data_IF_903835825225
#
_entry.id   IF_903835825225
#
_cell.length_a   1.000
_cell.length_b   1.000
_cell.length_c   1.000
_cell.angle_alpha   90.00
_cell.angle_beta   90.00
_cell.angle_gamma   90.00
#
_symmetry.space_group_name_H-M   'P 1'
#
loop_
_entity.id
_entity.type
_entity.pdbx_description
1 polymer ?
#
# COMPACT_ATOMS: atom_id res chain seq x y z
N UNK A 1 -58.32 -83.49 48.40
CA UNK A 1 -57.47 -82.37 48.30
C UNK A 1 -56.37 -82.15 47.04
N UNK A 2 -57.09 -82.45 45.53
CA UNK A 2 -56.47 -82.78 44.55
C UNK A 2 -57.07 -81.89 43.46
N UNK A 3 -58.03 -80.94 44.09
CA UNK A 3 -58.86 -79.68 42.65
C UNK A 3 -58.03 -78.39 42.73
N UNK A 4 -57.53 -77.85 43.99
CA UNK A 4 -56.64 -76.63 44.27
C UNK A 4 -55.56 -76.59 43.45
N UNK A 5 -54.79 -77.26 42.67
CA UNK A 5 -53.35 -77.54 42.48
C UNK A 5 -52.98 -76.93 41.19
N UNK A 6 -54.83 -77.63 40.33
CA UNK A 6 -54.35 -77.25 38.78
C UNK A 6 -55.04 -75.51 38.40
N UNK A 7 -55.76 -75.37 39.41
CA UNK A 7 -55.64 -73.80 39.55
C UNK A 7 -55.15 -72.91 39.48
N UNK A 8 -53.94 -73.14 40.53
CA UNK A 8 -52.91 -72.27 40.47
C UNK A 8 -51.70 -72.55 39.63
N UNK A 9 -51.24 -73.90 38.84
CA UNK A 9 -50.43 -73.76 37.25
C UNK A 9 -50.93 -73.32 36.48
N UNK A 10 -52.54 -73.36 36.12
CA UNK A 10 -52.55 -72.49 34.90
C UNK A 10 -53.13 -71.40 34.81
N UNK A 11 -53.57 -70.55 36.47
CA UNK A 11 -53.07 -69.21 36.69
C UNK A 11 -51.47 -68.92 36.82
N UNK A 12 -50.62 -69.67 37.01
CA UNK A 12 -48.97 -68.99 36.78
C UNK A 12 -49.05 -69.36 35.62
N UNK A 13 -49.30 -70.06 34.71
CA UNK A 13 -48.85 -70.32 33.48
C UNK A 13 -49.36 -69.39 32.31
N UNK A 14 -51.13 -68.88 32.72
CA UNK A 14 -51.29 -67.30 31.89
C UNK A 14 -51.02 -66.19 32.44
N UNK A 15 -50.17 -66.10 33.79
CA UNK A 15 -48.96 -64.99 33.95
C UNK A 15 -48.13 -65.19 33.80
N UNK A 16 -47.34 -65.45 33.32
CA UNK A 16 -45.88 -66.40 32.64
C UNK A 16 -45.72 -65.69 30.93
N UNK A 17 -47.29 -66.27 30.52
CA UNK A 17 -47.25 -65.79 28.88
C UNK A 17 -48.29 -64.59 29.18
N UNK A 18 -48.49 -63.36 30.12
CA UNK A 18 -48.58 -62.43 29.78
C UNK A 18 -47.54 -61.27 30.51
N UNK A 19 -46.78 -61.92 30.76
CA UNK A 19 -44.91 -60.82 30.87
C UNK A 19 -44.23 -61.27 29.74
N UNK A 20 -44.36 -62.29 28.13
CA UNK A 20 -43.75 -61.63 27.11
C UNK A 20 -44.07 -62.09 25.89
N UNK A 21 -45.21 -60.79 25.97
CA UNK A 21 -45.68 -60.14 24.27
C UNK A 21 -45.25 -58.81 24.97
N UNK A 22 -43.84 -58.24 24.89
CA UNK A 22 -43.63 -56.68 24.16
C UNK A 22 -43.61 -57.32 22.72
N UNK A 23 -44.95 -56.87 21.73
CA UNK A 23 -44.61 -56.84 20.69
C UNK A 23 -43.71 -55.28 20.61
N UNK A 24 -42.61 -55.81 19.88
CA UNK A 24 -41.92 -55.14 19.51
C UNK A 24 -41.90 -55.24 18.32
N UNK A 25 -42.18 -53.43 17.09
CA UNK A 25 -42.18 -53.35 16.23
C UNK A 25 -41.26 -53.12 15.55
N UNK A 26 -40.25 -53.41 14.93
CA UNK A 26 -38.98 -53.05 14.40
C UNK A 26 -39.18 -51.97 12.53
N UNK A 27 -39.16 -50.80 13.21
CA UNK A 27 -39.29 -50.09 12.13
C UNK A 27 -37.39 -49.35 11.02
N UNK A 28 -38.05 -49.97 9.84
CA UNK A 28 -36.72 -49.56 9.35
C UNK A 28 -37.08 -48.07 8.66
N UNK A 29 -35.81 -48.04 8.07
CA UNK A 29 -35.52 -46.29 7.49
C UNK A 29 -36.54 -46.53 6.32
N UNK A 30 -37.13 -45.07 5.87
CA UNK A 30 -37.57 -45.66 4.60
C UNK A 30 -36.61 -44.91 3.45
N UNK A 31 -37.61 -44.74 2.22
CA UNK A 31 -36.26 -44.74 1.00
C UNK A 31 -35.71 -43.35 0.59
N UNK A 32 -33.91 -43.35 0.44
CA UNK A 32 -33.63 -41.96 0.34
C UNK A 32 -33.42 -40.89 -0.01
N UNK A 33 -33.71 -39.83 0.74
CA UNK A 33 -34.25 -38.70 0.23
C UNK A 33 -33.16 -37.66 0.14
N UNK A 34 -31.82 -37.40 1.10
CA UNK A 34 -30.88 -37.05 0.82
C UNK A 34 -29.90 -37.52 1.70
N UNK A 35 -28.53 -36.98 1.09
CA UNK A 35 -27.30 -37.52 2.29
C UNK A 35 -26.37 -36.05 3.48
N UNK A 36 -26.47 -36.53 4.52
CA UNK A 36 -26.19 -36.02 5.29
C UNK A 36 -24.01 -35.73 5.38
N UNK A 37 -24.13 -34.64 5.61
CA UNK A 37 -22.60 -34.34 5.37
C UNK A 37 -21.68 -33.52 6.27
N UNK A 38 -20.76 -34.74 6.74
CA UNK A 38 -19.58 -34.29 7.68
C UNK A 38 -18.36 -33.90 7.39
N UNK A 39 -18.00 -32.73 7.64
CA UNK A 39 -16.35 -32.46 7.13
C UNK A 39 -16.05 -31.25 7.86
N UNK A 40 -14.75 -30.58 7.40
CA UNK A 40 -14.12 -29.56 7.86
C UNK A 40 -14.78 -28.31 6.81
N UNK A 41 -15.28 -27.28 7.81
CA UNK A 41 -15.53 -25.89 6.30
C UNK A 41 -14.54 -25.29 5.81
N UNK A 42 -13.12 -25.18 6.60
CA UNK A 42 -12.20 -24.02 6.35
C UNK A 42 -10.74 -25.24 6.42
N UNK A 43 -10.07 -25.36 5.66
CA UNK A 43 -8.79 -26.01 5.42
C UNK A 43 -7.56 -25.15 4.75
N UNK A 44 -6.47 -25.36 5.10
CA UNK A 44 -4.93 -24.90 4.51
C UNK A 44 -4.93 -25.72 3.42
N UNK A 45 -4.15 -24.79 1.88
CA UNK A 45 -3.52 -25.64 0.83
C UNK A 45 -2.53 -26.90 1.58
N UNK A 46 -3.20 -27.54 0.81
CA UNK A 46 -2.39 -29.21 0.76
C UNK A 46 -2.90 -29.95 2.34
N UNK A 47 -3.91 -29.35 2.86
CA UNK A 47 -3.79 -29.75 4.06
C UNK A 47 -5.10 -31.08 3.73
N UNK A 48 -5.45 -32.77 3.80
CA UNK A 48 -6.05 -33.54 3.57
C UNK A 48 -7.01 -34.13 4.90
N UNK A 49 -8.57 -33.84 4.19
CA UNK A 49 -9.70 -34.40 5.14
C UNK A 49 -10.16 -35.06 4.83
N UNK A 50 -11.05 -35.59 6.35
CA UNK A 50 -11.93 -36.61 5.99
C UNK A 50 -13.36 -36.21 5.48
N UNK A 51 -14.08 -36.50 4.14
CA UNK A 51 -15.31 -36.17 4.64
C UNK A 51 -16.28 -37.26 4.50
N UNK A 52 -17.28 -37.76 5.41
CA UNK A 52 -18.32 -38.22 5.51
C UNK A 52 -19.99 -38.23 5.27
N UNK A 53 -20.10 -39.35 4.21
CA UNK A 53 -21.55 -38.48 3.48
C UNK A 53 -22.57 -39.73 3.91
N UNK A 54 -23.61 -39.68 5.27
CA UNK A 54 -24.38 -40.78 5.58
C UNK A 54 -26.02 -40.25 4.32
N UNK A 55 -26.39 -41.89 4.32
CA UNK A 55 -27.58 -41.56 3.71
C UNK A 55 -28.61 -41.86 4.63
N UNK A 56 -29.62 -40.86 4.19
CA UNK A 56 -30.89 -40.36 4.78
C UNK A 56 -32.10 -40.22 4.33
N UNK A 57 -33.52 -40.69 5.09
CA UNK A 57 -34.67 -41.01 4.92
C UNK A 57 -35.18 -39.03 4.73
N UNK A 58 -36.44 -39.43 4.46
CA UNK A 58 -37.28 -38.08 4.59
C UNK A 58 -37.54 -37.62 5.95
N UNK A 59 -37.08 -38.67 7.02
CA UNK A 59 -37.82 -37.99 8.36
C UNK A 59 -36.27 -38.02 8.87
N UNK A 60 -35.01 -37.97 8.53
CA UNK A 60 -33.79 -37.51 8.76
C UNK A 60 -32.86 -39.21 9.29
N UNK A 61 -33.60 -40.19 9.01
CA UNK A 61 -33.26 -41.61 9.46
C UNK A 61 -32.03 -42.16 9.07
N UNK A 62 -30.69 -42.44 9.75
CA UNK A 62 -30.00 -43.89 8.85
C UNK A 62 -30.77 -44.99 7.88
N UNK A 63 -30.06 -44.34 6.80
CA UNK A 63 -30.23 -46.10 5.95
C UNK A 63 -29.05 -46.80 5.61
N UNK A 64 -29.25 -47.82 6.87
CA UNK A 64 -27.85 -48.55 7.32
C UNK A 64 -28.14 -49.53 5.96
N UNK A 65 -29.03 -49.72 5.27
CA UNK A 65 -28.89 -50.97 3.92
C UNK A 65 -28.56 -50.20 3.02
N UNK A 66 -28.63 -49.07 2.72
CA UNK A 66 -28.08 -48.38 1.51
C UNK A 66 -26.38 -48.65 0.70
N UNK A 67 -26.34 -49.84 -0.21
CA UNK A 67 -25.18 -49.11 -0.33
C UNK A 67 -24.98 -48.95 -1.93
N UNK A 68 -23.82 -48.76 -2.58
CA UNK A 68 -23.95 -47.65 -3.71
C UNK A 68 -22.62 -47.33 -3.91
N UNK A 69 -22.55 -47.03 -5.62
CA UNK A 69 -21.64 -45.71 -6.09
C UNK A 69 -22.01 -44.39 -5.92
N UNK A 70 -21.61 -43.66 -5.44
CA UNK A 70 -22.21 -41.89 -5.99
C UNK A 70 -21.16 -41.05 -6.39
N UNK A 71 -21.34 -40.40 -7.46
CA UNK A 71 -20.29 -39.37 -7.87
C UNK A 71 -19.95 -37.97 -6.93
N UNK A 72 -18.84 -37.81 -6.62
CA UNK A 72 -19.00 -36.33 -5.35
C UNK A 72 -18.30 -35.33 -7.00
N UNK A 73 -18.89 -34.73 -7.36
CA UNK A 73 -18.68 -33.69 -8.55
C UNK A 73 -18.01 -32.00 -7.88
N UNK A 74 -17.08 -31.71 -7.80
CA UNK A 74 -16.14 -30.44 -7.76
C UNK A 74 -15.11 -29.68 -8.90
N UNK A 75 -15.21 -28.73 -9.09
CA UNK A 75 -14.31 -28.08 -9.41
C UNK A 75 -14.12 -28.91 -11.22
N UNK A 76 -14.97 -29.14 -11.57
CA UNK A 76 -14.87 -30.15 -12.88
C UNK A 76 -14.61 -31.47 -12.78
N UNK A 77 -14.46 -31.73 -11.75
CA UNK A 77 -13.89 -33.16 -11.30
C UNK A 77 -15.22 -34.04 -10.84
N UNK A 78 -15.19 -35.22 -11.47
CA UNK A 78 -15.65 -36.13 -10.63
C UNK A 78 -14.83 -37.11 -9.81
N UNK A 79 -15.31 -37.71 -8.23
CA UNK A 79 -14.92 -38.53 -7.59
C UNK A 79 -16.14 -39.73 -7.50
N UNK A 80 -15.37 -41.25 -7.54
CA UNK A 80 -16.23 -42.31 -6.87
C UNK A 80 -16.26 -42.77 -5.51
N UNK A 81 -17.36 -42.61 -4.93
CA UNK A 81 -17.12 -42.66 -3.35
C UNK A 81 -17.96 -43.84 -3.22
N UNK A 82 -17.47 -44.83 -2.18
CA UNK A 82 -18.30 -46.40 -2.49
C UNK A 82 -19.29 -45.94 -0.91
N UNK A 83 -20.58 -46.43 -0.88
CA UNK A 83 -21.25 -45.93 0.09
C UNK A 83 -21.34 -47.46 0.45
N UNK A 84 -21.03 -48.13 2.06
CA UNK A 84 -21.56 -49.44 2.21
C UNK A 84 -22.47 -49.07 3.78
N UNK A 85 -23.13 -49.72 3.73
CA UNK A 85 -24.08 -50.00 5.05
C UNK A 85 -24.46 -48.10 5.48
N UNK A 86 -25.14 -48.02 4.23
CA UNK A 86 -25.46 -45.81 4.45
C UNK A 86 -24.14 -44.93 4.65
N UNK A 87 -23.25 -45.47 4.78
CA UNK A 87 -21.79 -44.09 5.06
C UNK A 87 -20.71 -44.53 4.02
N UNK A 88 -20.20 -43.13 3.27
CA UNK A 88 -19.41 -42.72 2.69
C UNK A 88 -18.18 -42.29 3.51
N UNK A 89 -16.85 -42.53 2.71
CA UNK A 89 -15.39 -41.72 3.32
C UNK A 89 -14.86 -41.33 1.66
N UNK A 90 -14.47 -39.82 2.49
CA UNK A 90 -13.41 -40.21 1.23
C UNK A 90 -12.76 -38.92 1.17
N UNK A 91 -11.57 -38.35 0.79
CA UNK A 91 -10.13 -37.78 1.81
C UNK A 91 -10.32 -36.75 0.54
N UNK A 92 -10.56 -35.27 1.02
CA UNK A 92 -10.43 -33.81 0.14
C UNK A 92 -8.91 -33.40 0.19
N UNK A 93 -8.47 -32.94 -0.81
CA UNK A 93 -7.18 -32.38 -0.51
C UNK A 93 -6.74 -31.24 -1.87
N UNK A 94 -6.58 -30.52 -1.57
CA UNK A 94 -6.11 -29.68 -2.63
C UNK A 94 -4.80 -28.52 -2.38
N UNK A 95 -3.70 -28.14 -3.53
CA UNK A 95 -3.15 -27.25 -3.18
C UNK A 95 -3.58 -26.15 -3.52
N UNK A 96 -4.65 -25.66 -4.24
CA UNK A 96 -4.94 -24.71 -4.92
C UNK A 96 -5.68 -23.79 -3.91
N UNK A 97 -5.76 -22.18 -3.40
CA UNK A 97 -6.49 -21.96 -2.64
C UNK A 97 -8.04 -21.65 -3.20
N UNK A 98 -8.80 -21.18 -3.13
CA UNK A 98 -10.51 -21.19 -2.58
C UNK A 98 -11.52 -21.52 -2.37
N UNK A 99 -12.66 -21.45 -3.19
CA UNK A 99 -13.77 -21.75 -2.64
C UNK A 99 -14.16 -23.20 -3.42
N UNK A 100 -14.51 -24.56 -3.13
CA UNK A 100 -14.99 -25.95 -3.72
C UNK A 100 -16.48 -25.87 -3.02
N UNK A 101 -17.36 -25.91 -4.36
CA UNK A 101 -18.48 -26.65 -4.29
C UNK A 101 -18.78 -27.79 -5.08
N UNK A 102 -19.48 -28.54 -3.82
CA UNK A 102 -19.48 -29.96 -3.65
C UNK A 102 -20.74 -30.30 -4.44
N UNK A 103 -21.23 -31.02 -4.73
CA UNK A 103 -22.28 -31.86 -5.25
C UNK A 103 -22.55 -33.55 -5.58
N UNK A 104 -23.45 -34.08 -4.73
CA UNK A 104 -23.52 -35.62 -4.70
C UNK A 104 -24.83 -35.97 -5.65
N UNK A 105 -23.96 -36.58 -7.14
CA UNK A 105 -24.61 -37.31 -7.76
C UNK A 105 -25.13 -39.08 -7.72
N UNK A 106 -26.27 -39.61 -7.79
CA UNK A 106 -26.29 -41.13 -7.81
C UNK A 106 -27.60 -41.73 -8.68
N UNK A 107 -26.88 -42.41 -9.81
CA UNK A 107 -27.73 -42.69 -10.56
C UNK A 107 -28.26 -41.69 -11.57
N UNK A 108 -27.53 -40.70 -11.95
CA UNK A 108 -27.61 -39.78 -12.64
C UNK A 108 -28.77 -38.35 -11.98
N UNK A 109 -29.35 -38.54 -10.99
CA UNK A 109 -29.83 -37.64 -10.07
C UNK A 109 -28.75 -37.00 -8.82
N UNK A 110 -28.71 -35.68 -8.81
CA UNK A 110 -28.48 -34.88 -7.64
C UNK A 110 -29.03 -34.91 -6.32
N UNK A 111 -28.70 -35.17 -5.49
CA UNK A 111 -29.36 -35.30 -4.26
C UNK A 111 -28.93 -34.28 -3.28
N UNK A 112 -29.88 -33.31 -2.46
CA UNK A 112 -29.78 -32.55 -2.04
C UNK A 112 -29.15 -32.93 -0.56
N UNK A 113 -28.20 -32.13 -0.15
CA UNK A 113 -27.22 -32.17 0.85
C UNK A 113 -27.60 -31.16 1.90
N UNK A 114 -27.72 -32.13 3.43
CA UNK A 114 -27.82 -31.58 4.82
C UNK A 114 -27.01 -31.80 5.06
N UNK A 115 -26.33 -30.01 4.82
CA UNK A 115 -24.68 -29.62 5.28
C UNK A 115 -24.75 -29.57 6.78
N UNK A 116 -23.87 -29.98 6.93
CA UNK A 116 -23.31 -30.00 8.90
C UNK A 116 -23.66 -28.06 9.55
N UNK A 117 -23.09 -27.50 8.77
CA UNK A 117 -22.81 -26.36 8.88
C UNK A 117 -23.89 -25.32 8.79
N UNK A 118 -24.56 -25.17 8.11
CA UNK A 118 -26.03 -24.94 7.84
C UNK A 118 -27.36 -25.51 8.38
N UNK A 119 -27.50 -26.88 8.72
CA UNK A 119 -28.06 -27.49 9.14
C UNK A 119 -29.59 -27.31 7.70
N UNK A 120 -29.08 -27.05 6.46
CA UNK A 120 -30.14 -26.65 5.67
C UNK A 120 -29.92 -28.13 4.47
N UNK A 121 -31.10 -28.55 3.94
CA UNK A 121 -31.22 -29.40 2.81
C UNK A 121 -30.34 -28.00 1.58
N UNK A 122 -29.49 -28.71 1.21
CA UNK A 122 -28.88 -27.89 -0.28
C UNK A 122 -28.53 -28.67 -1.67
N UNK A 123 -28.01 -28.23 -2.85
CA UNK A 123 -27.84 -28.69 -3.88
C UNK A 123 -26.66 -29.03 -3.62
N UNK A 124 -25.98 -28.98 -2.20
CA UNK A 124 -24.13 -29.54 -2.36
C UNK A 124 -23.91 -28.75 -1.05
N UNK A 125 -22.38 -28.56 -0.77
CA UNK A 125 -21.71 -28.35 0.42
C UNK A 125 -20.50 -27.54 0.13
N UNK A 126 -19.85 -26.69 0.60
CA UNK A 126 -18.95 -25.82 0.55
C UNK A 126 -17.88 -26.45 1.29
N UNK A 127 -16.32 -26.32 0.37
CA UNK A 127 -15.14 -26.06 1.72
C UNK A 127 -14.67 -25.26 0.85
N UNK A 128 -13.87 -24.36 1.96
CA UNK A 128 -12.75 -23.42 1.90
C UNK A 128 -11.44 -23.47 1.97
N UNK A 129 -10.72 -23.06 1.24
CA UNK A 129 -9.03 -23.41 1.29
C UNK A 129 -8.15 -22.33 1.15
N UNK A 130 -7.38 -22.29 2.18
CA UNK A 130 -6.93 -20.75 2.88
C UNK A 130 -5.59 -20.97 2.58
N UNK A 131 -4.68 -20.13 1.58
CA UNK A 131 -3.24 -19.58 1.63
C UNK A 131 -2.80 -20.79 2.78
N UNK A 132 -0.94 -21.43 2.98
CA UNK A 132 -0.06 -21.26 4.17
C UNK A 132 0.05 -19.84 4.31
N UNK A 133 1.21 -20.44 5.46
CA UNK A 133 2.45 -19.19 5.69
C UNK A 133 3.31 -18.68 4.16
N UNK A 134 3.73 -17.57 4.47
CA UNK A 134 4.74 -16.94 3.31
C UNK A 134 5.66 -18.03 3.46
N UNK A 135 6.14 -18.87 2.52
CA UNK A 135 7.61 -20.20 1.94
C UNK A 135 8.45 -18.71 1.50
N UNK A 136 7.81 -18.09 -0.22
CA UNK A 136 8.49 -17.64 -0.66
C UNK A 136 7.79 -16.12 -1.12
N UNK A 137 8.80 -15.10 -0.74
CA UNK A 137 8.72 -13.61 -1.38
C UNK A 137 9.52 -13.00 -2.29
N UNK A 138 8.72 -13.04 -3.62
CA UNK A 138 9.30 -12.16 -4.89
C UNK A 138 9.37 -10.93 -4.23
N UNK A 139 10.60 -10.12 -4.60
CA UNK A 139 10.89 -8.63 -4.43
C UNK A 139 10.52 -8.02 -6.23
N UNK A 140 9.84 -7.34 -6.24
CA UNK A 140 9.55 -6.31 -7.81
C UNK A 140 10.07 -5.20 -7.01
N UNK A 141 11.21 -4.45 -7.82
CA UNK A 141 12.07 -3.21 -7.63
C UNK A 141 12.86 -2.97 -9.35
N UNK A 142 13.58 -1.39 -9.65
CA UNK A 142 14.48 -1.42 -10.11
C UNK A 142 15.38 -2.12 -9.83
N UNK A 143 16.40 -2.52 -10.69
CA UNK A 143 17.67 -3.08 -10.55
C UNK A 143 18.63 -2.61 -10.46
N UNK A 144 18.41 -0.89 -10.20
CA UNK A 144 19.88 -0.11 -10.14
C UNK A 144 19.44 0.96 -9.43
N UNK A 145 20.21 1.60 -8.23
CA UNK A 145 20.06 2.51 -7.50
C UNK A 145 21.05 3.85 -7.93
N UNK A 146 20.13 4.84 -7.29
CA UNK A 146 21.73 6.03 -6.85
C UNK A 146 21.16 6.45 -5.23
N UNK A 147 22.38 6.47 -4.83
CA UNK A 147 22.49 6.95 -3.27
C UNK A 147 21.54 8.16 -2.84
N UNK A 148 20.78 8.09 -1.46
CA UNK A 148 20.46 9.03 -1.23
C UNK A 148 18.81 9.30 -2.17
N UNK A 149 18.76 8.46 -2.72
CA UNK A 149 17.70 8.83 -3.59
C UNK A 149 16.26 7.32 -3.45
N UNK A 150 15.13 7.95 -3.40
CA UNK A 150 14.65 6.70 -2.46
C UNK A 150 14.29 5.94 -3.22
N UNK A 151 13.76 4.18 -2.87
CA UNK A 151 13.70 3.57 -3.64
C UNK A 151 12.72 2.36 -3.40
N UNK A 152 11.75 2.11 -4.03
CA UNK A 152 10.25 1.17 -3.79
C UNK A 152 10.50 -0.01 -3.84
N UNK A 153 10.09 -0.85 -3.42
CA UNK A 153 9.69 -2.26 -3.31
C UNK A 153 8.37 -2.67 -3.26
N UNK A 154 8.33 -3.33 -4.28
CA UNK A 154 6.80 -4.17 -3.96
C UNK A 154 7.19 -5.85 -3.76
N UNK A 155 6.60 -5.98 -2.26
CA UNK A 155 6.91 -7.58 -1.90
C UNK A 155 5.70 -8.36 -2.20
N UNK A 156 5.59 -9.48 -3.07
CA UNK A 156 4.32 -10.42 -2.97
C UNK A 156 5.20 -11.74 -2.25
N UNK A 157 3.78 -12.40 -1.23
CA UNK A 157 4.30 -13.14 -0.29
C UNK A 157 3.74 -14.39 -1.04
N UNK A 158 3.95 -15.39 -1.16
CA UNK A 158 3.39 -16.65 -1.72
C UNK A 158 3.77 -18.49 -0.97
N UNK A 159 2.83 -18.81 -0.74
CA UNK A 159 2.91 -20.24 0.31
C UNK A 159 3.85 -20.98 -0.42
N UNK A 160 3.73 -22.53 0.20
CA UNK A 160 5.07 -23.35 0.00
C UNK A 160 4.42 -23.93 -1.73
N UNK A 161 2.87 -23.58 -1.69
CA UNK A 161 2.32 -24.12 -3.36
C UNK A 161 1.94 -23.27 -4.07
N UNK A 162 2.86 -21.78 -3.69
CA UNK A 162 2.33 -20.66 -5.10
C UNK A 162 1.57 -19.63 -5.20
N UNK A 163 0.95 -19.99 -4.10
CA UNK A 163 -0.21 -19.34 -3.91
C UNK A 163 -0.10 -18.04 -3.03
N UNK A 164 -0.93 -16.94 -3.15
CA UNK A 164 -0.85 -15.68 -3.00
C UNK A 164 -1.49 -15.82 -1.69
N UNK A 165 -0.35 -15.30 -0.77
CA UNK A 165 -1.07 -15.07 0.94
C UNK A 165 -1.75 -14.29 0.67
N UNK A 166 -3.02 -14.56 0.79
CA UNK A 166 -4.15 -13.07 0.68
C UNK A 166 -5.32 -13.05 1.96
N UNK A 167 -5.21 -14.15 2.35
CA UNK A 167 -6.25 -14.32 3.85
C UNK A 167 -4.76 -14.67 4.79
N UNK A 168 -4.49 -13.27 5.71
CA UNK A 168 -3.35 -13.32 6.64
C UNK A 168 -4.38 -13.50 7.79
N UNK A 169 -5.85 -13.69 7.80
CA UNK A 169 -6.21 -14.12 9.06
C UNK A 169 -6.35 -15.57 9.71
N UNK A 170 -4.96 -15.29 11.05
CA UNK A 170 -4.51 -16.94 11.50
C UNK A 170 -3.25 -17.02 11.15
N UNK A 171 -3.10 -16.41 10.29
CA UNK A 171 -1.07 -16.33 9.69
C UNK A 171 -0.40 -15.20 10.83
N UNK A 172 0.33 -15.95 11.85
CA UNK A 172 1.18 -15.53 12.93
C UNK A 172 2.65 -15.06 12.11
N UNK A 173 3.43 -14.11 11.10
CA UNK A 173 4.49 -14.69 10.85
C UNK A 173 5.42 -13.18 10.45
N UNK A 174 6.47 -13.03 11.11
CA UNK A 174 7.07 -11.34 10.62
C UNK A 174 8.28 -11.57 9.80
N UNK A 175 8.08 -11.13 8.62
CA UNK A 175 9.44 -10.81 7.73
C UNK A 175 10.41 -9.70 8.32
N UNK A 176 11.63 -10.22 8.44
CA UNK A 176 13.13 -9.73 8.20
C UNK A 176 13.45 -9.07 6.85
N UNK A 177 13.62 -8.15 6.67
CA UNK A 177 13.89 -7.23 5.55
C UNK A 177 15.23 -7.00 5.62
N UNK A 178 16.48 -7.29 5.13
CA UNK A 178 17.70 -6.65 5.17
C UNK A 178 18.29 -6.43 3.87
N UNK A 179 19.62 -5.44 3.75
CA UNK A 179 20.29 -5.52 3.24
C UNK A 179 21.60 -6.38 3.33
N UNK A 180 22.80 -6.37 2.56
CA UNK A 180 24.18 -5.98 2.53
C UNK A 180 24.64 -4.84 3.07
N UNK A 181 24.11 -3.66 3.34
CA UNK A 181 24.36 -2.51 3.49
C UNK A 181 23.80 -1.92 4.60
N UNK A 182 23.54 -0.79 5.15
CA UNK A 182 22.86 -0.55 6.24
C UNK A 182 21.23 -0.40 6.18
N UNK A 183 20.33 -0.82 5.81
CA UNK A 183 18.86 -0.99 5.51
C UNK A 183 18.63 -2.30 6.09
N UNK A 184 17.81 -2.17 7.07
CA UNK A 184 16.64 -3.12 7.87
C UNK A 184 15.65 -3.24 8.59
N UNK A 185 14.74 -4.08 8.49
CA UNK A 185 13.27 -3.63 8.97
C UNK A 185 12.69 -5.12 8.70
N UNK A 186 11.44 -4.67 10.01
CA UNK A 186 10.71 -5.94 9.84
C UNK A 186 9.03 -5.55 9.59
N UNK A 187 8.58 -6.78 9.13
CA UNK A 187 6.75 -6.48 8.19
C UNK A 187 6.28 -7.94 9.39
N UNK A 188 5.13 -7.38 9.53
CA UNK A 188 4.04 -8.41 9.79
C UNK A 188 3.29 -8.54 8.63
N UNK A 189 3.18 -10.07 8.35
CA UNK A 189 2.85 -10.45 7.43
C UNK A 189 1.32 -9.94 7.13
N UNK A 190 0.61 -9.90 7.84
CA UNK A 190 -0.57 -9.17 8.50
C UNK A 190 -0.96 -7.55 7.77
N UNK A 191 0.13 -7.34 7.77
CA UNK A 191 -0.03 -5.58 7.20
C UNK A 191 0.08 -5.60 5.39
N UNK A 192 0.63 -6.92 4.77
CA UNK A 192 -0.21 -6.90 3.35
C UNK A 192 -1.41 -6.97 3.33
N UNK A 193 -1.74 -6.24 1.88
CA UNK A 193 -3.05 -6.22 1.06
C UNK A 193 -2.68 -7.12 -0.06
N UNK A 194 -3.61 -8.86 -0.07
CA UNK A 194 -4.09 -9.16 -1.01
C UNK A 194 -2.46 -10.07 -1.36
N UNK A 195 -1.74 -10.34 0.31
CA UNK A 195 -0.62 -10.58 -0.46
C UNK A 195 0.79 -10.05 -1.17
N UNK A 196 0.28 -8.66 -1.01
CA UNK A 196 1.66 -7.43 -1.19
C UNK A 196 1.47 -6.44 -0.55
N UNK A 197 3.03 -6.16 -0.15
CA UNK A 197 3.09 -4.82 0.42
C UNK A 197 4.31 -3.77 -0.52
N UNK A 198 4.14 -2.59 -0.48
CA UNK A 198 5.05 -1.48 -0.50
C UNK A 198 5.74 -1.09 0.39
N UNK A 199 7.07 -1.29 0.44
CA UNK A 199 8.30 -0.40 0.83
C UNK A 199 8.68 0.57 0.36
N UNK A 200 9.21 1.70 0.90
CA UNK A 200 10.59 2.57 0.69
C UNK A 200 11.49 2.82 1.31
N UNK A 201 12.91 2.59 1.18
CA UNK A 201 14.02 3.17 1.68
C UNK A 201 14.57 4.40 0.86
N UNK A 202 15.89 4.72 1.61
CA UNK A 202 16.74 5.58 0.72
C UNK A 202 18.02 5.25 0.83
N UNK A 203 18.52 4.52 0.22
CA UNK A 203 20.14 3.63 0.34
C UNK A 203 21.22 4.64 0.30
N UNK A 204 22.18 4.33 1.14
CA UNK A 204 23.48 5.35 1.21
C UNK A 204 24.69 4.52 0.95
N UNK A 205 24.63 3.55 0.28
CA UNK A 205 26.01 2.29 -0.16
C UNK A 205 26.30 2.93 -1.20
N UNK A 206 27.66 2.88 -1.33
CA UNK A 206 28.62 2.76 -2.26
C UNK A 206 29.19 1.72 -2.74
N UNK A 207 28.20 0.78 -3.26
CA UNK A 207 28.03 -0.78 -3.65
C UNK A 207 26.72 -1.45 -4.02
N UNK A 208 27.33 -2.59 -4.97
CA UNK A 208 25.95 -2.97 -4.93
C UNK A 208 25.43 -3.49 -3.74
N UNK A 209 24.03 -3.48 -3.58
CA UNK A 209 22.90 -4.55 -2.42
C UNK A 209 22.33 -5.50 -2.92
N UNK A 210 22.48 -5.93 -1.56
CA UNK A 210 21.93 -7.88 -1.80
C UNK A 210 20.57 -7.38 -0.24
N UNK A 211 19.38 -7.05 -1.26
CA UNK A 211 17.98 -7.85 -0.21
C UNK A 211 17.87 -8.75 -0.32
N UNK A 212 17.46 -8.97 1.31
CA UNK A 212 17.32 -10.11 1.26
C UNK A 212 15.94 -10.37 2.22
N UNK A 213 14.87 -11.38 1.80
CA UNK A 213 13.34 -11.19 3.17
C UNK A 213 13.98 -12.68 3.87
N UNK A 214 13.71 -12.78 5.00
CA UNK A 214 13.55 -14.08 6.02
C UNK A 214 12.58 -14.10 7.17
N UNK A 215 11.93 -14.67 6.99
CA UNK A 215 11.48 -15.28 8.60
C UNK A 215 12.36 -16.70 8.95
N UNK A 216 12.09 -16.18 11.06
CA UNK A 216 12.89 -17.26 11.39
C UNK A 216 14.21 -17.57 10.82
N UNK A 217 15.07 -16.56 10.51
CA UNK A 217 16.29 -17.25 9.79
C UNK A 217 16.24 -17.78 8.81
N UNK A 218 15.34 -18.05 8.20
CA UNK A 218 15.28 -19.01 6.30
C UNK A 218 14.88 -17.25 5.06
N UNK A 219 15.46 -17.61 4.39
CA UNK A 219 16.01 -16.63 3.13
C UNK A 219 14.19 -17.16 2.38
N UNK A 220 13.55 -16.30 2.35
CA UNK A 220 12.06 -16.64 1.48
C UNK A 220 12.62 -15.93 0.28
N UNK A 221 12.78 -14.91 0.37
CA UNK A 221 13.04 -14.20 -0.79
C UNK A 221 14.60 -13.22 -1.38
N UNK A 222 15.17 -13.50 -2.39
CA UNK A 222 16.66 -12.27 -2.25
C UNK A 222 16.67 -11.58 -3.84
N UNK A 223 16.93 -10.27 -3.77
CA UNK A 223 17.13 -9.03 -4.96
C UNK A 223 18.62 -8.40 -5.13
N UNK A 224 18.94 -8.32 -6.27
CA UNK A 224 20.12 -7.27 -6.29
C UNK A 224 19.91 -6.45 -7.02
N UNK A 225 20.48 -4.57 -6.18
CA UNK A 225 20.26 -3.75 -6.95
C UNK A 225 21.91 -3.73 -7.12
N UNK A 226 22.56 -2.74 -8.15
CA UNK A 226 23.41 -2.38 -8.84
C UNK A 226 23.10 -0.76 -8.42
N UNK A 227 24.80 -0.62 -7.94
CA UNK A 227 25.06 0.63 -7.54
C UNK A 227 25.33 1.95 -8.96
N UNK A 228 24.38 2.51 -9.07
CA UNK A 228 24.68 3.78 -10.21
C UNK A 228 25.75 4.77 -9.13
N UNK A 229 27.19 4.96 -9.81
CA UNK A 229 28.28 5.54 -9.60
C UNK A 229 27.54 7.07 -9.91
N UNK A 230 27.14 8.22 -9.39
CA UNK A 230 27.18 9.49 -10.22
C UNK A 230 28.71 10.47 -10.13
N UNK A 231 29.24 11.02 -11.45
CA UNK A 231 30.07 11.41 -11.79
C UNK A 231 29.74 13.07 -11.14
N UNK A 232 30.64 13.93 -11.01
CA UNK A 232 30.34 15.20 -11.05
C UNK A 232 30.64 16.25 -12.06
N UNK A 233 29.15 16.84 -12.73
CA UNK A 233 28.78 17.33 -13.64
C UNK A 233 28.93 18.74 -12.94
N UNK A 234 28.34 19.34 -12.82
CA UNK A 234 28.07 20.58 -12.33
C UNK A 234 27.99 21.16 -11.03
N UNK A 235 28.46 22.63 -10.44
CA UNK A 235 28.62 23.02 -9.13
C UNK A 235 27.64 24.42 -9.19
N UNK A 236 26.66 24.56 -8.52
CA UNK A 236 25.72 25.61 -8.52
C UNK A 236 25.99 26.10 -7.15
N UNK A 237 26.25 27.64 -7.11
CA UNK A 237 26.86 28.06 -6.42
C UNK A 237 25.34 29.72 -6.17
N UNK A 238 24.93 30.18 -4.56
CA UNK A 238 24.21 31.28 -4.29
C UNK A 238 25.04 32.14 -3.60
N UNK A 239 25.13 33.71 -3.20
CA UNK A 239 25.64 34.25 -2.23
C UNK A 239 25.29 35.36 -2.55
N UNK A 240 25.00 36.43 -1.96
CA UNK A 240 24.56 37.78 -1.73
C UNK A 240 25.09 38.68 -2.79
N UNK A 241 24.08 39.84 -3.26
CA UNK A 241 24.58 40.82 -4.47
C UNK A 241 25.76 41.66 -3.87
N UNK A 242 25.55 42.12 -2.30
CA UNK A 242 26.59 42.48 -1.54
C UNK A 242 26.87 42.21 -0.13
N UNK A 243 27.89 42.64 0.03
CA UNK A 243 28.59 42.15 1.01
C UNK A 243 29.46 43.25 1.64
N UNK A 244 29.73 43.67 3.23
CA UNK A 244 31.15 44.42 3.47
C UNK A 244 32.35 43.59 3.66
N UNK A 245 33.49 44.43 3.46
CA UNK A 245 34.51 43.55 3.40
C UNK A 245 34.78 43.46 4.85
N UNK A 246 35.34 42.28 5.38
CA UNK A 246 35.73 41.86 7.32
C UNK A 246 34.53 41.09 7.42
N UNK A 247 33.38 41.41 6.92
CA UNK A 247 31.95 40.76 7.45
C UNK A 247 31.24 39.33 6.75
N UNK A 248 31.24 38.15 7.94
CA UNK A 248 30.67 36.95 7.23
C UNK A 248 29.47 37.02 6.26
N UNK A 249 28.86 36.43 5.43
CA UNK A 249 28.20 35.75 4.16
C UNK A 249 27.77 34.90 4.09
N UNK A 250 26.86 34.54 3.87
CA UNK A 250 26.61 32.62 3.96
C UNK A 250 26.57 32.66 2.18
N UNK A 251 27.08 31.44 1.75
CA UNK A 251 27.94 30.99 0.35
C UNK A 251 26.86 29.79 0.20
N UNK A 252 25.96 29.35 -0.56
CA UNK A 252 25.29 28.44 -0.72
C UNK A 252 25.84 27.59 -1.89
N UNK A 253 25.83 26.21 -1.98
CA UNK A 253 26.64 25.10 -2.92
C UNK A 253 25.88 24.08 -2.46
N UNK A 254 25.87 23.67 -4.32
CA UNK A 254 25.04 22.20 -4.25
C UNK A 254 25.74 21.69 -5.64
N UNK A 255 25.85 20.53 -5.53
CA UNK A 255 27.23 19.69 -6.92
C UNK A 255 25.83 18.67 -7.24
N UNK A 256 26.04 18.90 -8.79
CA UNK A 256 24.95 18.03 -9.41
C UNK A 256 25.74 16.78 -10.74
N UNK A 257 25.40 15.96 -10.65
CA UNK A 257 25.74 14.99 -11.59
C UNK A 257 26.29 15.10 -13.24
N UNK A 258 26.79 14.62 -13.84
CA UNK A 258 26.85 14.63 -15.46
C UNK A 258 24.61 14.89 -16.13
N UNK A 259 24.37 14.34 -15.45
CA UNK A 259 22.71 14.24 -15.55
C UNK A 259 21.82 15.19 -15.10
N UNK A 260 22.75 16.43 -14.24
CA UNK A 260 21.53 17.06 -13.89
C UNK A 260 20.82 16.51 -12.32
N UNK A 261 21.40 15.51 -11.82
CA UNK A 261 20.88 15.23 -10.54
C UNK A 261 21.77 15.49 -9.39
N UNK A 262 21.34 16.05 -8.49
CA UNK A 262 22.32 16.20 -7.43
C UNK A 262 22.82 14.75 -6.33
N UNK A 263 23.80 15.45 -5.76
CA UNK A 263 25.32 14.65 -5.43
C UNK A 263 24.70 14.30 -4.21
N UNK A 264 23.26 13.58 -3.58
CA UNK A 264 23.15 13.80 -2.13
C UNK A 264 24.21 13.22 -1.27
N UNK A 265 24.87 12.29 -1.57
CA UNK A 265 26.20 11.71 -0.85
C UNK A 265 27.66 12.39 -1.49
N UNK A 266 27.57 13.70 -1.69
CA UNK A 266 29.04 14.21 -1.89
C UNK A 266 29.95 14.21 -0.49
N UNK A 267 28.91 14.03 0.78
CA UNK A 267 30.15 13.89 1.99
C UNK A 267 30.89 12.63 1.92
N UNK A 268 30.39 11.42 1.04
CA UNK A 268 31.33 10.43 0.74
C UNK A 268 31.80 10.31 0.13
N UNK A 269 31.25 10.94 -1.79
CA UNK A 269 32.03 10.54 -2.54
C UNK A 269 33.07 11.93 -3.30
N UNK A 270 32.34 12.81 -2.77
CA UNK A 270 32.99 13.94 -3.20
C UNK A 270 34.53 14.32 -2.63
N UNK A 271 34.92 15.71 -3.29
CA UNK A 271 36.46 15.99 -3.01
C UNK A 271 36.17 17.22 -2.21
N UNK A 272 37.06 17.96 -1.76
CA UNK A 272 37.34 19.28 -1.06
C UNK A 272 37.35 20.36 -2.18
N UNK A 273 36.63 21.35 -2.53
CA UNK A 273 35.84 22.40 -3.24
C UNK A 273 36.74 23.84 -2.88
N UNK A 274 37.58 24.03 -3.38
CA UNK A 274 38.60 25.02 -3.73
C UNK A 274 37.82 26.33 -4.19
N UNK A 275 37.43 27.56 -3.87
CA UNK A 275 37.06 28.22 -3.82
C UNK A 275 38.03 29.44 -4.12
N UNK A 276 38.06 29.93 -5.90
CA UNK A 276 38.96 31.03 -6.27
C UNK A 276 38.35 32.14 -6.51
N UNK A 277 38.97 33.15 -6.79
CA UNK A 277 38.46 34.55 -7.24
C UNK A 277 39.44 35.46 -7.59
N UNK A 278 38.89 36.46 -8.78
CA UNK A 278 39.89 37.33 -8.98
C UNK A 278 40.18 38.62 -8.30
N UNK A 279 39.70 38.89 -7.21
CA UNK A 279 39.87 39.78 -6.29
C UNK A 279 41.14 39.87 -5.64
N UNK A 280 41.77 40.81 -5.04
CA UNK A 280 42.91 41.45 -4.23
C UNK A 280 42.75 40.58 -2.98
N UNK A 281 41.56 40.84 -2.27
CA UNK A 281 41.57 40.58 -0.98
C UNK A 281 41.45 39.01 -0.83
N UNK A 282 41.35 38.64 0.73
CA UNK A 282 41.84 37.12 1.15
C UNK A 282 40.12 36.38 1.13
N UNK A 283 39.74 35.22 0.60
CA UNK A 283 38.35 34.81 1.29
C UNK A 283 38.73 33.48 2.43
N UNK A 284 37.81 33.37 2.86
CA UNK A 284 38.17 32.57 4.56
C UNK A 284 36.71 32.09 4.67
N UNK A 285 36.62 31.21 4.83
CA UNK A 285 37.97 29.79 4.43
C UNK A 285 37.62 29.62 2.75
N UNK A 286 38.27 29.39 2.39
CA UNK A 286 38.60 29.26 0.57
C UNK A 286 38.98 27.72 0.50
N UNK A 287 38.49 26.71 1.14
CA UNK A 287 37.69 25.29 0.80
C UNK A 287 36.66 25.31 1.69
N UNK A 288 36.28 24.21 0.81
CA UNK A 288 34.80 23.86 1.42
C UNK A 288 35.06 21.78 1.32
N UNK A 289 35.29 21.45 2.45
CA UNK A 289 35.38 19.98 2.60
C UNK A 289 34.14 19.36 2.56
N UNK A 290 34.41 17.93 1.98
CA UNK A 290 32.97 17.46 1.54
C UNK A 290 32.13 16.98 2.71
N UNK A 291 32.78 16.97 4.02
CA UNK A 291 31.55 16.79 5.04
C UNK A 291 30.91 17.99 5.51
N UNK A 292 30.96 19.15 5.32
CA UNK A 292 30.42 20.42 5.03
C UNK A 292 29.10 19.66 4.35
N UNK A 293 28.99 19.09 3.62
CA UNK A 293 27.59 18.63 2.66
C UNK A 293 26.85 17.93 3.49
N UNK A 294 25.32 18.60 3.19
CA UNK A 294 24.37 17.40 3.92
C UNK A 294 23.28 16.89 2.83
N UNK A 295 23.01 16.34 2.37
CA UNK A 295 22.20 15.58 1.23
C UNK A 295 22.30 16.49 -0.23
N UNK A 296 23.87 16.94 -0.25
CA UNK A 296 24.73 17.20 -1.54
C UNK A 296 24.15 18.76 -1.22
N UNK A 297 24.02 19.58 -0.10
CA UNK A 297 24.28 20.81 -0.25
C UNK A 297 24.90 20.92 0.34
N UNK A 298 25.86 22.24 1.01
CA UNK A 298 26.44 23.21 1.93
C UNK A 298 25.88 24.60 2.09
N UNK A 299 25.90 24.91 3.44
CA UNK A 299 25.79 26.54 3.68
C UNK A 299 27.36 26.78 4.50
N UNK A 300 27.89 27.70 3.52
CA UNK A 300 29.20 27.69 4.43
C UNK A 300 29.55 29.40 5.08
N UNK A 301 29.97 30.17 6.09
CA UNK A 301 29.82 31.38 6.21
C UNK A 301 31.52 32.13 5.88
N UNK A 302 31.28 32.63 4.77
CA UNK A 302 33.03 33.27 4.00
C UNK A 302 32.96 34.67 4.64
N UNK A 303 34.46 35.16 4.91
CA UNK A 303 34.83 36.52 5.24
C UNK A 303 35.59 36.78 3.77
N UNK A 304 35.36 38.15 3.25
CA UNK A 304 36.52 38.90 1.92
C UNK A 304 36.70 39.91 2.83
N UNK A 305 38.49 40.04 3.18
CA UNK A 305 39.11 41.00 2.97
C UNK A 305 39.07 42.68 2.83
N UNK A 306 38.59 42.67 1.20
CA UNK A 306 39.17 43.49 0.43
C UNK A 306 37.48 44.16 -0.05
N UNK A 307 37.09 45.56 0.17
CA UNK A 307 35.87 46.36 -0.85
C UNK A 307 36.56 46.43 -2.26
N UNK A 308 36.30 45.56 -2.94
CA UNK A 308 36.24 45.37 -4.82
C UNK A 308 34.88 44.42 -5.31
N UNK A 309 34.93 44.24 -6.93
CA UNK A 309 33.77 43.49 -7.17
C UNK A 309 34.66 42.09 -7.51
N UNK A 310 34.24 41.55 -6.76
CA UNK A 310 35.07 39.57 -6.98
C UNK A 310 34.05 38.95 -7.58
N UNK A 311 34.27 37.78 -8.33
CA UNK A 311 33.79 36.41 -8.73
C UNK A 311 34.62 35.50 -7.94
N UNK A 312 33.48 34.68 -7.19
CA UNK A 312 33.88 33.81 -6.77
C UNK A 312 33.53 32.54 -7.77
N UNK A 313 35.00 31.30 -7.92
CA UNK A 313 34.40 30.25 -8.62
C UNK A 313 35.10 29.02 -7.83
N UNK A 314 33.67 27.86 -7.60
CA UNK A 314 34.34 26.23 -7.16
C UNK A 314 35.88 26.14 -7.99
N UNK A 315 36.22 25.27 -7.53
CA UNK A 315 37.10 24.62 -8.45
C UNK A 315 37.21 22.70 -7.41
N UNK A 316 37.29 22.19 -8.32
CA UNK A 316 37.57 20.48 -7.37
C UNK A 316 38.89 20.25 -7.97
N UNK A 317 39.69 19.84 -7.08
CA UNK A 317 41.40 19.44 -7.78
C UNK A 317 40.80 18.47 -8.72
N UNK A 318 41.42 18.34 -9.67
CA UNK A 318 41.83 17.53 -10.72
C UNK A 318 40.12 17.37 -12.41
N UNK A 319 39.44 18.42 -11.59
CA UNK A 319 38.89 18.37 -13.43
C UNK A 319 38.05 20.15 -13.17
N UNK A 320 38.25 20.90 -14.40
CA UNK A 320 37.70 22.22 -14.77
C UNK A 320 36.17 21.94 -14.43
N UNK A 321 35.48 22.20 -13.89
CA UNK A 321 34.18 22.19 -14.35
C UNK A 321 33.24 23.40 -15.17
N UNK A 322 32.29 22.58 -15.85
CA UNK A 322 31.28 23.73 -16.80
C UNK A 322 30.84 23.95 -15.71
N UNK A 323 30.69 25.34 -15.70
CA UNK A 323 29.81 26.18 -15.08
C UNK A 323 28.72 26.92 -16.08
N UNK A 324 27.35 27.10 -15.19
CA UNK A 324 26.21 27.86 -15.92
C UNK A 324 25.59 28.54 -14.85
N UNK A 325 25.38 29.86 -14.78
CA UNK A 325 24.56 31.28 -14.48
C UNK A 325 24.00 30.94 -12.96
N UNK A 326 24.17 32.39 -12.25
CA UNK A 326 23.64 32.60 -11.27
C UNK A 326 22.35 32.68 -11.15
N UNK A 327 21.62 31.80 -9.97
CA UNK A 327 20.42 32.56 -9.56
C UNK A 327 20.66 33.42 -8.58
N UNK A 328 19.71 34.68 -8.57
CA UNK A 328 19.83 35.80 -7.97
C UNK A 328 18.51 35.31 -6.62
N UNK A 329 19.13 35.20 -5.08
CA UNK A 329 18.54 35.23 -4.04
C UNK A 329 17.26 35.87 -4.16
N UNK A 330 15.78 35.29 -3.64
CA UNK A 330 14.70 36.73 -3.55
C UNK A 330 14.60 36.96 -2.44
N UNK A 331 14.53 38.20 -2.19
CA UNK A 331 14.49 39.15 -0.80
C UNK A 331 13.79 38.69 0.25
N UNK A 332 14.49 38.59 1.55
CA UNK A 332 14.27 38.26 2.68
C UNK A 332 13.73 39.53 3.22
N UNK A 333 12.54 40.09 3.71
CA UNK A 333 12.27 41.33 4.04
C UNK A 333 12.39 41.27 5.83
N UNK A 334 13.08 42.06 6.16
CA UNK A 334 13.74 42.10 7.83
C UNK A 334 12.70 43.07 8.63
N UNK A 335 11.72 42.40 9.13
CA UNK A 335 10.89 43.54 10.20
C UNK A 335 11.90 44.51 11.08
N UNK A 336 11.64 45.97 10.88
CA UNK A 336 12.54 46.93 12.06
C UNK A 336 11.30 46.86 12.67
N UNK A 337 10.86 46.90 13.97
CA UNK A 337 10.53 47.42 15.30
C UNK A 337 11.03 49.08 15.27
N UNK A 338 10.22 49.62 15.48
CA UNK A 338 9.72 51.08 16.57
C UNK A 338 8.78 52.03 16.34
N UNK A 339 8.19 52.04 17.18
CA UNK A 339 7.02 52.26 18.30
C UNK A 339 5.66 53.18 17.69
N UNK A 340 4.56 52.63 19.01
CA UNK A 340 3.23 53.28 19.13
C UNK A 340 3.27 54.83 19.49
N UNK A 341 1.97 55.46 19.42
CA UNK A 341 1.77 56.52 19.88
C UNK A 341 0.08 56.46 18.98
N UNK A 342 -1.19 56.28 19.67
CA UNK A 342 -2.20 56.67 19.25
C UNK A 342 -2.81 57.58 18.66
N UNK A 343 -3.97 58.09 17.80
CA UNK A 343 -5.07 58.91 17.85
C UNK A 343 -6.46 58.01 17.39
N UNK A 344 -7.73 58.85 17.75
CA UNK A 344 -8.64 58.70 17.97
C UNK A 344 -9.66 59.20 16.71
N UNK A 345 -10.90 58.07 16.58
CA UNK A 345 -12.02 58.63 16.02
C UNK A 345 -12.68 59.50 15.63
N UNK A 346 -14.08 59.61 14.74
CA UNK A 346 -14.86 59.92 14.22
C UNK A 346 -14.85 61.38 12.94
N UNK A 347 -15.92 60.86 12.20
CA UNK A 347 -17.55 60.59 11.46
C UNK A 347 -17.90 61.54 10.18
N UNK A 348 -18.59 61.09 9.58
CA UNK A 348 -19.77 61.90 8.72
C UNK A 348 -18.66 62.50 7.78
N UNK A 349 -19.57 62.89 6.30
CA UNK A 349 -20.95 62.15 5.83
C UNK A 349 -20.60 61.97 4.03
N UNK A 350 -21.55 61.56 3.43
CA UNK A 350 -21.98 61.18 1.81
C UNK A 350 -22.22 62.48 1.43
N UNK A 351 -21.95 62.97 0.01
CA UNK A 351 -22.68 62.33 -1.03
C UNK A 351 -21.93 61.31 -2.79
N UNK A 352 -22.57 60.80 -3.32
CA UNK A 352 -22.29 60.42 -4.43
C UNK A 352 -22.56 61.08 -5.89
N UNK A 353 -21.96 61.27 -7.16
CA UNK A 353 -21.80 60.32 -7.63
C UNK A 353 -20.83 60.22 -8.95
N UNK A 354 -20.49 59.40 -9.47
CA UNK A 354 -20.36 59.27 -11.63
C UNK A 354 -18.87 58.38 -11.23
N UNK A 355 -18.74 57.38 -12.47
CA UNK A 355 -17.63 56.25 -12.46
C UNK A 355 -16.16 56.73 -12.88
N UNK A 356 -15.96 55.66 -12.30
CA UNK A 356 -14.40 55.80 -13.41
C UNK A 356 -13.70 54.50 -12.50
N UNK A 357 -14.06 53.17 -13.52
CA UNK A 357 -13.18 51.94 -12.95
C UNK A 357 -11.57 52.33 -12.67
N UNK A 358 -11.35 52.34 -11.52
CA UNK A 358 -9.97 51.80 -10.81
C UNK A 358 -10.10 50.58 -10.38
N UNK A 359 -9.25 49.27 -10.77
CA UNK A 359 -9.68 48.72 -9.57
C UNK A 359 -7.96 48.25 -8.83
N UNK A 360 -8.45 48.60 -7.78
CA UNK A 360 -6.93 49.07 -6.63
C UNK A 360 -6.18 47.51 -6.73
N UNK A 361 -5.02 47.53 -6.43
CA UNK A 361 -4.59 46.80 -6.75
C UNK A 361 -4.46 45.30 -5.91
N UNK A 362 -5.18 44.17 -5.94
CA UNK A 362 -5.48 43.09 -4.95
C UNK A 362 -3.89 42.91 -4.22
N UNK A 363 -3.65 43.44 -3.12
CA UNK A 363 -2.82 42.45 -2.18
C UNK A 363 -2.61 41.39 -2.60
N UNK A 364 -1.74 40.71 -3.58
CA UNK A 364 -1.74 39.12 -3.51
C UNK A 364 -1.91 38.40 -2.06
N UNK A 365 -2.53 37.61 -1.91
CA UNK A 365 -2.36 37.08 -0.71
C UNK A 365 -1.68 35.72 -0.87
N UNK A 366 -0.52 35.51 0.06
CA UNK A 366 0.12 34.15 -0.33
C UNK A 366 -0.59 32.87 -0.08
N UNK A 367 -0.25 32.28 -1.02
CA UNK A 367 -0.82 31.21 -0.07
C UNK A 367 -0.20 29.97 0.93
N UNK A 368 -1.45 29.78 1.58
CA UNK A 368 -0.66 29.42 3.40
C UNK A 368 -0.29 28.15 3.16
N UNK A 369 -0.55 27.52 1.82
CA UNK A 369 -0.78 26.42 1.61
C UNK A 369 -0.10 25.98 -0.01
N UNK A 370 0.60 25.11 0.04
CA UNK A 370 1.00 24.17 -1.46
C UNK A 370 1.06 23.18 -1.56
N UNK A 371 -0.02 22.50 -1.99
CA UNK A 371 0.43 20.95 -2.36
C UNK A 371 0.90 20.51 -3.92
N UNK A 372 1.79 19.97 -4.30
CA UNK A 372 2.52 19.59 -5.84
C UNK A 372 1.99 17.92 -5.99
N UNK A 373 1.13 17.79 -7.07
CA UNK A 373 0.51 16.55 -7.23
C UNK A 373 1.44 16.11 -8.74
N UNK A 374 2.26 15.25 -8.68
CA UNK A 374 2.80 14.93 -9.45
C UNK A 374 2.09 13.62 -10.30
N UNK A 375 2.21 13.92 -11.79
CA UNK A 375 1.35 13.10 -12.28
C UNK A 375 2.80 11.94 -12.70
N UNK A 376 2.76 10.62 -12.35
CA UNK A 376 4.03 9.71 -13.00
C UNK A 376 3.67 10.18 -14.49
N UNK A 377 5.19 10.66 -15.12
CA UNK A 377 4.98 10.07 -16.43
C UNK A 377 4.67 8.99 -17.08
N UNK A 378 4.88 7.73 -16.84
CA UNK A 378 4.57 6.39 -17.41
C UNK A 378 2.97 6.32 -16.95
N UNK A 379 1.99 6.85 -16.34
CA UNK A 379 0.96 6.85 -16.44
C UNK A 379 0.44 7.54 -17.53
N UNK A 380 0.60 8.66 -17.98
CA UNK A 380 0.17 9.52 -18.95
C UNK A 380 0.98 11.02 -18.46
N UNK A 381 0.11 11.82 -19.40
CA UNK A 381 0.58 13.28 -19.73
C UNK A 381 -0.87 13.88 -19.26
N UNK A 382 -0.28 15.10 -18.22
CA UNK A 382 -1.62 15.69 -17.94
C UNK A 382 -1.75 16.78 -18.90
N UNK A 383 -3.00 16.44 -19.66
CA UNK A 383 -3.38 17.42 -20.95
C UNK A 383 -5.02 18.59 -20.44
N UNK A 384 -5.18 18.51 -19.42
CA UNK A 384 -6.17 19.58 -19.02
C UNK A 384 -7.29 19.17 -17.72
N UNK A 385 -6.70 20.49 -17.09
CA UNK A 385 -7.78 20.42 -15.75
C UNK A 385 -8.66 21.27 -15.65
N UNK A 386 -10.01 20.75 -15.39
CA UNK A 386 -11.25 21.10 -15.16
C UNK A 386 -12.47 21.48 -14.14
N UNK A 387 -12.71 22.33 -13.66
CA UNK A 387 -13.74 22.78 -12.15
C UNK A 387 -14.91 22.13 -12.99
N UNK A 388 -15.20 21.22 -11.84
CA UNK A 388 -16.57 20.59 -12.37
C UNK A 388 -17.79 20.69 -11.56
N UNK A 389 -17.22 21.43 -9.97
CA UNK A 389 -17.97 21.75 -8.99
C UNK A 389 -16.90 22.41 -8.08
N UNK A 390 -17.05 23.26 -7.08
CA UNK A 390 -16.53 23.82 -6.14
C UNK A 390 -15.57 22.74 -5.70
N UNK A 391 -14.68 22.89 -5.75
CA UNK A 391 -13.03 22.23 -5.12
C UNK A 391 -12.97 20.72 -6.03
N UNK A 392 -13.70 20.59 -6.96
CA UNK A 392 -13.28 19.52 -7.76
C UNK A 392 -13.15 19.30 -9.09
N UNK A 393 -12.40 18.61 -9.41
CA UNK A 393 -11.86 18.99 -10.78
C UNK A 393 -11.80 17.91 -11.63
N UNK A 394 -11.64 17.57 -12.97
CA UNK A 394 -11.74 16.61 -13.42
C UNK A 394 -10.18 16.79 -14.55
N UNK A 395 -8.67 15.95 -13.99
CA UNK A 395 -7.68 15.93 -14.91
C UNK A 395 -8.14 15.06 -16.11
N UNK A 396 -7.67 15.40 -16.80
CA UNK A 396 -7.65 14.66 -18.44
C UNK A 396 -6.08 14.63 -18.67
N UNK A 397 -6.30 13.19 -19.14
CA UNK A 397 -5.17 12.67 -18.99
C UNK A 397 -4.79 11.94 -20.49
N UNK A 398 -3.26 12.25 -21.10
CA UNK A 398 -3.21 12.24 -22.62
C UNK A 398 -1.92 11.23 -22.59
N UNK A 399 -1.79 10.18 -23.54
CA UNK A 399 -1.28 9.21 -23.79
C UNK A 399 -1.24 7.97 -22.28
N UNK A 400 -2.54 7.90 -21.76
CA UNK A 400 -2.43 6.72 -20.75
C UNK A 400 -2.08 5.55 -20.89
N UNK A 401 -1.42 5.22 -20.17
CA UNK A 401 -1.20 3.92 -20.03
C UNK A 401 -1.81 2.92 -19.46
N UNK A 402 -2.91 1.80 -20.30
CA UNK A 402 -3.69 0.85 -19.74
C UNK A 402 -3.37 0.10 -18.97
N UNK A 403 -1.60 -0.44 -18.84
CA UNK A 403 -1.55 -1.46 -17.85
C UNK A 403 -1.24 -0.60 -16.51
N UNK A 404 -1.86 0.41 -16.28
CA UNK A 404 -1.59 1.25 -14.65
C UNK A 404 -3.02 1.15 -14.30
N UNK A 405 -3.10 0.14 -13.48
CA UNK A 405 -4.71 0.58 -12.65
C UNK A 405 -4.12 1.76 -11.37
N UNK A 406 -5.11 2.24 -12.01
CA UNK A 406 -5.11 3.87 -10.93
C UNK A 406 -5.97 3.44 -9.69
N UNK A 407 -4.89 3.14 -7.99
CA UNK A 407 -5.17 3.14 -6.97
C UNK A 407 -6.19 4.90 -6.23
N UNK A 408 -7.40 4.76 -6.12
CA UNK A 408 -7.80 6.35 -5.09
C UNK A 408 -6.67 6.03 -4.41
N UNK A 409 -5.99 7.61 -4.19
CA UNK A 409 -5.49 8.26 -3.18
C UNK A 409 -6.40 9.43 -1.94
N UNK A 410 -6.15 8.83 -0.94
CA UNK A 410 -6.81 10.02 0.05
C UNK A 410 -5.92 10.56 1.21
N UNK A 411 -5.46 11.86 1.29
CA UNK A 411 -4.33 12.62 2.07
C UNK A 411 -5.24 14.13 3.21
N UNK A 412 -4.93 14.11 4.24
CA UNK A 412 -5.27 15.05 4.96
C UNK A 412 -4.32 15.96 4.77
N UNK A 413 -5.22 17.31 5.04
CA UNK A 413 -4.02 18.24 4.23
C UNK A 413 -4.72 19.18 5.45
N UNK A 414 -3.21 19.66 6.07
CA UNK A 414 -2.52 20.35 7.35
C UNK A 414 -2.05 21.76 6.89
N UNK A 415 -2.68 23.11 7.88
CA UNK A 415 -1.92 24.11 7.89
C UNK A 415 -1.65 24.82 9.62
N UNK A 416 -0.65 24.89 9.44
CA UNK A 416 -0.31 25.16 11.02
C UNK A 416 -0.68 24.46 12.00
N UNK A 417 -0.79 22.92 11.58
CA UNK A 417 -0.80 22.18 12.65
C UNK A 417 -2.32 21.82 12.73
N UNK A 418 -2.90 22.15 12.13
CA UNK A 418 -4.84 21.81 11.91
C UNK A 418 -4.75 21.44 11.01
N UNK A 419 -5.60 20.12 11.20
CA UNK A 419 -6.35 19.24 10.08
C UNK A 419 -7.56 20.39 9.63
N UNK A 420 -7.44 20.64 7.85
CA UNK A 420 -8.19 21.49 7.28
C UNK A 420 -8.96 20.99 6.27
N UNK A 421 -8.94 19.65 5.87
CA UNK A 421 -9.66 19.15 5.10
C UNK A 421 -9.02 18.04 4.67
N UNK A 422 -9.57 17.50 3.71
CA UNK A 422 -9.11 16.26 3.00
C UNK A 422 -8.96 16.04 1.56
N UNK A 423 -7.52 16.10 0.92
CA UNK A 423 -7.64 15.73 -0.76
C UNK A 423 -7.54 14.40 -0.91
N UNK A 424 -8.53 14.24 -1.93
CA UNK A 424 -8.70 12.98 -2.74
C UNK A 424 -8.64 12.69 -4.41
N UNK A 425 -7.75 11.98 -4.71
CA UNK A 425 -7.25 11.42 -6.05
C UNK A 425 -8.28 9.97 -6.18
N UNK A 426 -9.08 10.10 -7.49
CA UNK A 426 -9.99 9.39 -7.75
C UNK A 426 -9.79 8.91 -9.50
N UNK A 427 -10.04 7.10 -10.06
CA UNK A 427 -10.31 7.42 -11.17
C UNK A 427 -11.55 7.87 -11.86
N UNK A 428 -11.76 8.19 -12.99
CA UNK A 428 -13.51 8.96 -13.53
C UNK A 428 -14.35 7.68 -13.84
N UNK A 429 -15.56 7.14 -13.91
CA UNK A 429 -16.07 6.26 -13.83
C UNK A 429 -15.92 5.74 -15.21
N UNK A 430 -15.11 5.83 -16.45
CA UNK A 430 -14.95 5.83 -18.01
C UNK A 430 -13.81 5.70 -18.32
N UNK A 431 -13.00 5.41 -16.70
CA UNK A 431 -11.07 4.64 -16.97
C UNK A 431 -9.89 5.42 -17.35
N UNK A 432 -10.18 6.84 -18.17
CA UNK A 432 -9.15 7.72 -19.11
C UNK A 432 -8.65 8.46 -17.90
N UNK A 433 -9.86 9.38 -17.02
CA UNK A 433 -9.50 10.33 -16.36
C UNK A 433 -8.83 10.35 -15.23
N UNK A 434 -8.97 11.42 -14.02
CA UNK A 434 -8.73 11.94 -12.90
C UNK A 434 -9.64 12.79 -12.50
N UNK A 435 -10.13 12.04 -11.00
CA UNK A 435 -11.40 13.23 -10.64
C UNK A 435 -10.35 13.46 -9.04
N UNK A 436 -10.19 14.97 -9.12
CA UNK A 436 -9.29 15.50 -8.17
C UNK A 436 -10.69 15.91 -6.52
N UNK A 437 -10.70 15.78 -5.46
CA UNK A 437 -11.49 16.50 -4.44
C UNK A 437 -11.20 16.99 -3.38
N UNK A 438 -11.06 18.32 -3.13
CA UNK A 438 -10.65 19.28 -2.05
C UNK A 438 -11.86 19.74 -0.96
N UNK A 439 -12.12 18.29 0.20
CA UNK A 439 -13.81 18.73 1.07
C UNK A 439 -12.34 19.62 2.11
N UNK A 440 -12.33 21.15 2.29
CA UNK A 440 -11.41 21.75 2.99
C UNK A 440 -13.01 22.71 4.02
N UNK A 441 -12.10 23.14 4.88
CA UNK A 441 -12.70 23.95 5.65
C UNK A 441 -13.28 25.75 4.86
N UNK A 442 -14.32 25.95 5.15
CA UNK A 442 -15.10 27.00 4.12
C UNK A 442 -14.25 28.33 3.93
N UNK A 443 -13.56 28.59 5.46
CA UNK A 443 -12.69 29.62 5.39
C UNK A 443 -11.44 29.74 4.59
N UNK A 444 -11.10 28.35 4.26
CA UNK A 444 -10.07 28.62 3.18
C UNK A 444 -10.59 28.31 1.76
N UNK A 445 -9.91 29.36 0.60
CA UNK A 445 -10.07 29.18 -0.62
C UNK A 445 -8.99 28.00 -1.27
N UNK A 446 -9.68 27.83 -2.73
CA UNK A 446 -8.19 26.72 -2.87
C UNK A 446 -8.12 27.07 -4.54
N UNK A 447 -7.20 26.89 -5.42
CA UNK A 447 -6.61 27.26 -6.51
C UNK A 447 -5.87 26.33 -6.90
N UNK A 448 -6.03 25.78 -8.26
CA UNK A 448 -5.44 24.86 -9.12
C UNK A 448 -4.96 25.00 -9.99
N UNK A 449 -3.63 24.74 -10.19
CA UNK A 449 -3.20 25.29 -11.47
C UNK A 449 -2.13 23.94 -11.93
N UNK A 450 -2.55 23.63 -13.48
CA UNK A 450 -1.50 22.53 -13.99
C UNK A 450 -0.45 22.89 -14.89
N UNK A 451 0.86 22.72 -14.35
CA UNK A 451 1.73 22.89 -14.99
C UNK A 451 2.34 21.77 -15.92
N UNK A 452 1.97 21.42 -17.08
CA UNK A 452 1.79 20.42 -18.29
C UNK A 452 3.25 20.25 -18.70
N UNK A 453 4.31 21.27 -18.03
CA UNK A 453 5.71 21.47 -18.55
C UNK A 453 6.53 19.26 -17.85
N UNK A 454 6.20 20.22 -16.58
CA UNK A 454 6.67 19.43 -15.31
C UNK A 454 5.86 17.92 -14.97
N UNK A 455 4.54 17.85 -15.87
CA UNK A 455 3.31 16.78 -15.09
C UNK A 455 2.60 17.00 -13.55
N UNK A 456 2.84 18.70 -13.41
CA UNK A 456 2.19 18.53 -11.98
C UNK A 456 1.00 19.12 -11.78
N UNK A 457 0.05 18.97 -11.08
CA UNK A 457 -0.81 20.09 -10.71
C UNK A 457 -0.46 20.77 -9.37
N UNK A 458 -0.09 22.20 -9.63
CA UNK A 458 0.11 22.86 -8.27
C UNK A 458 -1.56 22.98 -7.70
N UNK A 459 -2.14 22.73 -6.44
CA UNK A 459 -2.57 23.42 -5.52
C UNK A 459 -2.53 24.58 -4.32
N UNK A 460 -2.75 25.72 -4.46
CA UNK A 460 -2.63 26.76 -3.71
C UNK A 460 -3.93 27.10 -2.62
N UNK A 461 -3.75 26.83 -1.38
CA UNK A 461 -4.58 27.50 -0.57
C UNK A 461 -4.47 28.33 0.22
N UNK A 462 -5.00 29.04 0.74
CA UNK A 462 -5.59 30.84 0.88
C UNK A 462 -6.56 30.58 2.03
N UNK A 463 -6.24 31.20 3.27
CA UNK A 463 -6.76 31.08 4.35
C UNK A 463 -7.54 33.02 4.41
#
# INVERSE_FOLDING_TARGET
MIKKVHYLHFIIFLLIYSLKALAQIQVEAGDLSYFYVEYKQTIMAGESIPVKIIAKDPFDNDIENFSGIVDIIYDGKSEKVKIERGVGRFNFSTTKIGKYDFRINYNGKIYLVKDKYTNGLLNGFKIYVKNGPAEKVDIITSPEFIPGYTKRLKLVAKDAYGNLVSDTSGVEQTLSIESNGTFKTTLDIKSFNNGSKEIEFVPLDLHDIILKVKSDGKTLGEAKLEYKKQEIGEIKVAYPEKVKAGQEFDFYIAVYDTNGLLIKVYDKIGKPIKLTHNGKGILYPDTIEPSAFVNGEATVKLVYTKSEEIKIKPVIEDKAPNIIKEEKPKKSETIKKEPEKPQTLKEEEKPKPVEKFTAKPRLMQEPVKILNLIIPKNFGKIDKVIEKGKNEYLVMIADRNENFDFVPIERDVTVKNRNIGKLRISADNNSENLILKLNILKEYKVEVKPDKDNNLIRVEIYE
#
